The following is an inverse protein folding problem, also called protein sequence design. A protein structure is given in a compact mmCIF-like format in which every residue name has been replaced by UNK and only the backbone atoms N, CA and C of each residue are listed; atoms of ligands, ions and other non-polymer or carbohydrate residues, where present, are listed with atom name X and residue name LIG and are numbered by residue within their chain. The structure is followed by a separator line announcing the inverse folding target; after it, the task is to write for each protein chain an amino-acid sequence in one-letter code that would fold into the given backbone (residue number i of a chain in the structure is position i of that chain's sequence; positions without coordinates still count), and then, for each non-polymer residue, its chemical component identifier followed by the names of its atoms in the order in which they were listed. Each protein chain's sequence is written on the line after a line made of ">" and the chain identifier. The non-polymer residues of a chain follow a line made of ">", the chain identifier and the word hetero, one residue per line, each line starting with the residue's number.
data_IF_550116666042
#
_entry.id   IF_550116666042
#
_cell.length_a   1.000
_cell.length_b   1.000
_cell.length_c   1.000
_cell.angle_alpha   90.00
_cell.angle_beta   90.00
_cell.angle_gamma   90.00
#
_symmetry.space_group_name_H-M   'P 1'
#
loop_
_entity.id
_entity.type
_entity.pdbx_description
1 polymer ?
#
# COMPACT_ATOMS: atom_id res chain seq x y z
N UNK A 1 -11.37 -26.99 -69.80
CA UNK A 1 -11.04 -25.85 -70.10
C UNK A 1 -11.42 -24.72 -69.03
N UNK A 2 -10.19 -23.90 -68.08
CA UNK A 2 -10.75 -22.53 -67.34
C UNK A 2 -11.72 -22.72 -66.06
N UNK A 3 -11.25 -22.48 -65.04
CA UNK A 3 -9.96 -21.55 -64.47
C UNK A 3 -10.14 -21.77 -63.15
N UNK A 4 -8.93 -21.21 -62.68
CA UNK A 4 -8.41 -21.52 -61.18
C UNK A 4 -9.53 -20.09 -60.75
N UNK A 5 -10.07 -20.09 -59.43
CA UNK A 5 -9.85 -19.15 -58.47
C UNK A 5 -9.17 -19.66 -57.07
N UNK A 6 -8.25 -18.92 -56.87
CA UNK A 6 -7.51 -19.13 -55.57
C UNK A 6 -8.19 -18.32 -54.59
N UNK A 7 -8.71 -18.36 -53.10
CA UNK A 7 -9.30 -17.51 -52.18
C UNK A 7 -8.26 -17.77 -51.10
N UNK A 8 -7.45 -17.06 -51.02
CA UNK A 8 -6.75 -17.22 -49.63
C UNK A 8 -7.50 -16.42 -48.50
N UNK A 9 -7.69 -17.43 -47.61
CA UNK A 9 -8.46 -16.57 -46.39
C UNK A 9 -7.89 -16.61 -45.48
N UNK A 10 -7.67 -15.31 -44.67
CA UNK A 10 -6.39 -15.25 -43.51
C UNK A 10 -6.91 -15.28 -42.46
N UNK A 11 -6.30 -15.46 -41.40
CA UNK A 11 -5.84 -15.08 -39.72
C UNK A 11 -6.88 -15.97 -39.20
N UNK A 12 -6.99 -16.75 -38.36
CA UNK A 12 -7.44 -16.79 -36.73
C UNK A 12 -6.33 -17.34 -36.15
N UNK A 13 -5.42 -16.35 -36.15
CA UNK A 13 -4.21 -16.54 -34.51
C UNK A 13 -5.43 -16.60 -33.32
N UNK A 14 -5.60 -17.26 -33.07
CA UNK A 14 -6.33 -17.37 -31.73
C UNK A 14 -5.12 -17.65 -30.66
N UNK A 15 -4.72 -16.05 -30.20
CA UNK A 15 -4.38 -15.87 -29.22
C UNK A 15 -5.34 -15.81 -27.77
N UNK A 16 -5.28 -17.32 -27.21
CA UNK A 16 -5.66 -17.65 -26.20
C UNK A 16 -4.71 -16.53 -25.23
N UNK A 17 -5.01 -15.21 -24.96
CA UNK A 17 -4.48 -14.37 -24.24
C UNK A 17 -5.21 -14.72 -22.36
N UNK A 18 -4.07 -16.14 -21.85
CA UNK A 18 -4.19 -16.15 -20.15
C UNK A 18 -3.01 -14.84 -20.05
N UNK A 19 -4.28 -14.26 -19.42
CA UNK A 19 -3.64 -12.68 -18.66
C UNK A 19 -2.84 -13.92 -17.37
N UNK A 20 -1.66 -14.02 -17.86
CA UNK A 20 -1.30 -14.90 -16.29
C UNK A 20 -0.82 -13.68 -15.56
N UNK A 21 -1.42 -13.08 -14.28
CA UNK A 21 -1.28 -12.48 -13.15
C UNK A 21 0.44 -12.27 -12.86
N UNK A 22 0.73 -10.84 -13.33
CA UNK A 22 1.79 -10.33 -12.82
C UNK A 22 1.97 -10.00 -11.34
N UNK A 23 0.80 -10.53 -10.33
CA UNK A 23 0.90 -10.70 -9.07
C UNK A 23 1.57 -12.04 -8.51
N UNK A 24 1.97 -12.53 -9.60
CA UNK A 24 2.58 -14.29 -9.06
C UNK A 24 4.12 -14.17 -8.94
N UNK A 25 4.82 -12.92 -9.94
CA UNK A 25 6.26 -13.08 -9.71
C UNK A 25 6.94 -13.00 -8.45
N UNK A 26 6.18 -12.09 -7.83
CA UNK A 26 7.02 -11.52 -6.35
C UNK A 26 6.65 -12.52 -5.45
N UNK A 27 5.99 -13.26 -5.04
CA UNK A 27 5.37 -14.02 -3.99
C UNK A 27 6.60 -14.77 -3.09
N UNK A 28 8.18 -14.91 -3.93
CA UNK A 28 9.10 -15.73 -3.53
C UNK A 28 10.53 -14.94 -2.73
N UNK A 29 10.35 -13.26 -3.57
CA UNK A 29 11.20 -12.68 -3.40
C UNK A 29 10.99 -11.98 -1.59
N UNK A 30 12.29 -12.27 -1.11
CA UNK A 30 12.72 -12.00 0.12
C UNK A 30 12.08 -10.70 1.12
N UNK A 31 12.33 -9.38 -0.21
CA UNK A 31 12.20 -8.43 -0.44
C UNK A 31 10.57 -7.77 -0.24
N UNK A 32 9.84 -9.06 -0.98
CA UNK A 32 8.47 -8.24 -1.27
C UNK A 32 7.82 -7.47 0.31
N UNK A 33 6.68 -6.90 0.12
CA UNK A 33 5.53 -6.60 1.04
C UNK A 33 4.67 -7.56 1.02
N UNK A 34 4.53 -8.38 2.14
CA UNK A 34 3.21 -9.22 1.91
C UNK A 34 2.12 -8.73 2.72
N UNK A 35 0.77 -8.33 2.16
CA UNK A 35 -0.23 -7.52 2.75
C UNK A 35 -0.66 -8.71 4.04
N UNK A 36 -1.26 -7.65 4.95
CA UNK A 36 -1.36 -8.28 6.09
C UNK A 36 -2.95 -8.72 6.28
N UNK A 37 -3.87 -7.70 5.35
CA UNK A 37 -5.08 -8.15 5.18
C UNK A 37 -5.62 -8.10 4.36
N UNK A 38 -6.85 -7.90 3.48
CA UNK A 38 -7.35 -7.83 2.85
C UNK A 38 -7.41 -6.36 2.23
N UNK A 39 -7.01 -6.00 1.15
CA UNK A 39 -6.74 -4.50 1.04
C UNK A 39 -8.13 -4.07 0.51
N UNK A 40 -8.91 -4.65 -0.37
CA UNK A 40 -10.56 -4.62 -0.33
C UNK A 40 -11.33 -3.78 1.31
N UNK A 41 -10.85 -4.27 2.35
CA UNK A 41 -11.25 -4.48 3.24
C UNK A 41 -11.52 -2.15 3.87
N UNK A 42 -10.38 -2.15 2.93
CA UNK A 42 -9.79 -0.43 3.57
C UNK A 42 -11.29 0.47 2.88
N UNK A 43 -11.81 0.08 2.27
CA UNK A 43 -12.90 0.74 1.31
C UNK A 43 -14.01 0.26 1.45
N UNK A 44 -14.40 -0.54 2.57
CA UNK A 44 -15.45 -1.32 2.87
C UNK A 44 -16.03 -0.31 4.22
N UNK A 45 -17.75 -0.28 3.74
CA UNK A 45 -18.34 0.94 4.62
C UNK A 45 -18.28 0.62 5.97
N UNK A 46 -18.33 -0.66 5.98
CA UNK A 46 -18.37 -1.47 7.82
C UNK A 46 -16.75 -2.58 8.30
N UNK A 47 -16.26 -1.98 7.66
CA UNK A 47 -14.22 -2.24 7.77
C UNK A 47 -14.31 -2.28 9.66
N UNK A 48 -13.46 -3.61 9.66
CA UNK A 48 -13.18 -3.91 10.96
C UNK A 48 -11.42 -3.65 11.16
N UNK A 49 -10.92 -3.66 10.45
CA UNK A 49 -9.33 -3.51 10.74
C UNK A 49 -8.75 -2.23 11.22
N UNK A 50 -9.61 -1.22 11.12
CA UNK A 50 -9.52 -0.03 11.58
C UNK A 50 -9.00 0.11 13.44
N UNK A 51 -8.04 0.25 14.02
CA UNK A 51 -7.64 0.63 14.91
C UNK A 51 -7.51 1.91 15.21
N UNK A 52 -8.15 2.39 16.59
CA UNK A 52 -8.34 3.35 17.43
C UNK A 52 -6.60 3.50 17.51
N UNK A 53 -5.64 5.04 17.72
CA UNK A 53 -4.75 5.27 18.82
C UNK A 53 -4.65 5.12 20.08
N UNK A 54 -3.86 4.16 20.82
CA UNK A 54 -3.88 4.14 22.21
C UNK A 54 -3.71 5.06 22.78
N UNK A 55 -4.41 5.96 23.83
CA UNK A 55 -4.24 6.56 24.91
C UNK A 55 -2.70 6.44 25.42
N UNK A 56 -1.75 7.53 25.08
CA UNK A 56 -0.54 7.65 25.13
C UNK A 56 0.03 9.04 25.34
N UNK A 57 0.68 8.98 26.28
CA UNK A 57 1.38 10.14 26.60
C UNK A 57 2.73 10.48 25.79
N UNK A 58 3.15 9.46 25.43
CA UNK A 58 4.41 9.37 24.41
C UNK A 58 4.40 10.10 23.19
N UNK A 59 3.19 10.28 22.71
CA UNK A 59 3.00 10.91 21.49
C UNK A 59 3.07 12.44 21.25
N UNK A 60 3.63 12.94 19.95
CA UNK A 60 3.93 14.17 20.18
C UNK A 60 2.72 15.31 19.96
N UNK A 61 1.50 14.49 18.93
CA UNK A 61 0.68 14.65 18.43
C UNK A 61 -0.93 14.11 18.62
N UNK A 62 -1.60 14.56 18.80
CA UNK A 62 -3.13 13.98 19.04
C UNK A 62 -3.64 13.44 18.10
N UNK A 63 -4.26 12.27 17.79
CA UNK A 63 -4.25 11.40 17.19
C UNK A 63 -5.83 11.00 17.14
N UNK A 64 -6.63 10.81 18.37
CA UNK A 64 -7.81 10.79 18.75
C UNK A 64 -8.95 10.76 17.62
N UNK A 65 -8.83 11.26 16.66
CA UNK A 65 -9.63 11.42 15.83
C UNK A 65 -9.19 10.76 14.81
N UNK A 66 -8.08 9.79 14.64
CA UNK A 66 -7.59 9.13 13.44
C UNK A 66 -7.50 7.81 13.90
N UNK A 67 -7.85 6.95 12.75
CA UNK A 67 -7.51 5.44 12.66
C UNK A 67 -6.85 4.97 12.02
N UNK A 68 -5.77 3.94 11.89
CA UNK A 68 -5.07 3.37 11.28
C UNK A 68 -5.42 1.78 11.18
N UNK A 69 -4.53 0.84 9.89
CA UNK A 69 -4.28 0.09 9.64
C UNK A 69 -2.83 -0.74 9.15
N UNK A 70 -2.71 -1.42 10.08
CA UNK A 70 -1.30 -2.42 8.92
C UNK A 70 -1.48 -2.76 7.57
N UNK A 71 -1.41 -2.58 6.81
CA UNK A 71 -1.67 -3.20 5.81
C UNK A 71 -0.80 -3.78 4.87
N UNK A 72 0.53 -4.31 5.06
CA UNK A 72 1.36 -5.10 4.64
C UNK A 72 2.80 -4.97 5.72
N UNK A 73 3.54 -6.06 5.52
CA UNK A 73 4.77 -6.55 5.96
C UNK A 73 5.78 -6.92 5.29
N UNK A 74 6.89 -6.79 5.80
CA UNK A 74 8.21 -7.51 4.83
C UNK A 74 9.38 -7.90 5.90
N UNK A 75 9.92 -8.66 5.48
CA UNK A 75 10.70 -9.94 6.15
C UNK A 75 11.59 -9.17 7.29
N UNK A 76 12.31 -8.53 6.49
CA UNK A 76 13.48 -7.05 7.01
C UNK A 76 12.94 -5.90 7.92
N UNK A 77 11.95 -6.16 8.20
CA UNK A 77 11.25 -5.40 9.45
C UNK A 77 10.33 -4.05 8.73
N UNK A 78 10.30 -3.85 7.35
CA UNK A 78 9.40 -3.16 7.00
C UNK A 78 8.34 -3.06 6.81
N UNK A 79 7.02 -2.00 7.54
CA UNK A 79 5.86 -2.26 7.56
C UNK A 79 5.13 -1.12 6.64
N UNK A 80 4.03 -1.58 6.27
CA UNK A 80 3.28 -0.61 5.67
C UNK A 80 2.04 -0.27 6.57
N UNK A 81 1.89 1.06 7.05
CA UNK A 81 0.60 1.31 7.66
C UNK A 81 -0.20 2.94 6.69
N UNK A 82 -1.72 2.38 7.10
CA UNK A 82 -2.32 3.18 6.47
C UNK A 82 -3.36 3.75 7.52
N UNK A 83 -2.97 5.23 7.47
CA UNK A 83 -4.14 6.29 8.21
C UNK A 83 -5.24 6.60 7.43
N UNK A 84 -6.03 6.52 8.17
CA UNK A 84 -7.97 6.89 7.82
C UNK A 84 -7.82 8.56 8.42
N UNK A 85 -7.84 9.34 7.82
CA UNK A 85 -8.17 10.87 8.35
C UNK A 85 -8.72 11.99 7.38
N UNK A 86 -9.62 13.37 7.86
CA UNK A 86 -10.28 13.99 7.09
C UNK A 86 -9.36 14.50 6.08
N UNK A 87 -9.43 15.07 4.85
CA UNK A 87 -9.06 15.43 4.27
C UNK A 87 -8.76 17.00 4.41
N UNK A 88 -7.44 17.48 4.50
CA UNK A 88 -7.32 18.70 4.81
C UNK A 88 -7.80 19.92 3.83
N UNK A 89 -8.21 19.67 2.60
CA UNK A 89 -8.78 20.62 1.35
C UNK A 89 -9.69 20.04 1.52
N UNK A 90 -10.67 19.31 2.24
CA UNK A 90 -12.03 18.76 1.60
C UNK A 90 -12.83 18.65 2.81
N UNK A 91 -13.17 19.33 3.51
CA UNK A 91 -13.86 18.84 5.01
C UNK A 91 -14.97 18.02 4.72
N UNK A 92 -15.10 17.03 5.44
CA UNK A 92 -16.33 15.88 5.67
C UNK A 92 -15.56 14.94 4.70
N UNK A 93 -14.43 14.56 4.02
CA UNK A 93 -14.09 13.99 2.55
C UNK A 93 -12.86 12.91 3.48
N UNK A 94 -12.76 11.51 3.70
CA UNK A 94 -12.25 10.75 4.41
C UNK A 94 -10.85 10.60 3.23
N UNK A 95 -9.53 10.48 4.06
CA UNK A 95 -8.65 10.34 2.91
C UNK A 95 -7.74 8.90 3.73
N UNK A 96 -6.88 8.49 2.86
CA UNK A 96 -6.08 7.31 2.95
C UNK A 96 -4.82 7.97 2.69
N UNK A 97 -3.88 7.77 4.08
CA UNK A 97 -2.58 8.43 3.69
C UNK A 97 -1.93 7.06 4.16
N UNK A 98 -0.06 6.74 3.39
CA UNK A 98 0.26 5.85 3.47
C UNK A 98 1.47 6.19 3.98
N UNK A 99 2.17 5.30 4.82
CA UNK A 99 3.47 5.29 5.58
C UNK A 99 4.20 3.93 5.28
N UNK A 100 5.23 3.57 5.15
CA UNK A 100 6.26 2.61 5.05
C UNK A 100 7.19 3.04 6.08
N UNK A 101 7.41 2.52 7.37
CA UNK A 101 8.73 2.48 8.21
C UNK A 101 9.36 1.21 8.36
N UNK A 102 9.99 1.44 8.57
CA UNK A 102 11.34 0.31 8.87
C UNK A 102 11.81 0.05 10.49
N UNK A 103 10.91 -0.94 11.10
CA UNK A 103 10.86 -0.97 12.46
C UNK A 103 12.40 -1.24 12.72
N UNK A 104 13.60 -1.59 12.23
CA UNK A 104 14.71 -1.77 12.74
C UNK A 104 15.42 -0.15 12.43
N UNK A 105 14.55 0.46 11.91
CA UNK A 105 15.86 2.07 11.51
C UNK A 105 14.63 3.17 11.97
N UNK A 106 14.76 4.37 12.45
CA UNK A 106 13.94 5.28 12.10
C UNK A 106 14.03 6.10 11.54
N UNK A 107 13.37 5.43 10.28
CA UNK A 107 13.19 6.11 9.08
C UNK A 107 11.99 5.38 8.24
N UNK A 108 11.38 6.37 7.87
CA UNK A 108 10.11 6.50 6.77
C UNK A 108 10.15 6.88 5.14
N UNK A 109 8.89 6.42 4.42
CA UNK A 109 8.85 7.00 3.14
C UNK A 109 7.22 6.80 3.33
N UNK A 110 6.65 8.28 2.69
CA UNK A 110 5.52 8.14 2.26
C UNK A 110 4.52 8.00 1.20
N UNK A 111 3.54 7.54 1.08
CA UNK A 111 2.76 7.40 -0.36
C UNK A 111 1.24 7.82 0.02
N UNK A 112 1.12 8.62 -1.16
CA UNK A 112 -0.41 9.14 -1.57
C UNK A 112 -1.08 8.48 -2.43
N UNK A 113 -2.19 8.41 -2.30
CA UNK A 113 -3.34 7.85 -2.94
C UNK A 113 -3.97 8.49 -3.70
N UNK A 114 -4.47 9.30 -4.76
CA UNK A 114 -5.40 10.68 -5.65
C UNK A 114 -6.71 9.47 -5.60
N UNK A 115 -6.46 8.65 -6.36
CA UNK A 115 -7.58 7.67 -6.79
C UNK A 115 -7.78 6.18 -6.04
N UNK A 116 -8.44 6.83 -5.25
CA UNK A 116 -8.91 5.90 -3.66
C UNK A 116 -9.22 4.60 -4.17
N UNK A 117 -8.04 3.59 -4.63
CA UNK A 117 -8.64 2.12 -5.00
C UNK A 117 -8.09 1.36 -4.65
N UNK A 118 -8.39 -0.01 -4.97
CA UNK A 118 -7.37 -1.11 -4.08
C UNK A 118 -6.15 -1.49 -4.91
N UNK A 119 -6.34 -1.14 -6.07
CA UNK A 119 -5.21 -1.51 -7.51
C UNK A 119 -4.27 -0.35 -7.19
N UNK A 120 -5.05 1.17 -6.75
CA UNK A 120 -3.44 1.72 -6.58
C UNK A 120 -2.85 1.50 -5.21
N UNK A 121 -3.39 1.19 -3.77
CA UNK A 121 -2.74 0.76 -3.10
C UNK A 121 -1.68 -0.48 -3.33
N UNK A 122 -2.54 -1.02 -4.21
CA UNK A 122 -1.32 -2.30 -4.31
C UNK A 122 0.02 -2.32 -5.31
N UNK A 123 -0.69 -1.08 -6.02
CA UNK A 123 0.67 -0.59 -6.96
C UNK A 123 1.67 0.23 -6.34
N UNK A 124 1.62 0.71 -4.63
CA UNK A 124 2.28 1.31 -4.18
C UNK A 124 2.83 0.13 -2.86
N UNK A 125 2.12 -0.43 -2.78
CA UNK A 125 3.05 -1.99 -2.23
C UNK A 125 3.67 -3.08 -3.06
N UNK A 126 3.83 -3.00 -4.25
CA UNK A 126 4.69 -3.51 -5.37
C UNK A 126 5.60 -2.83 -5.42
N UNK A 127 6.12 -1.57 -5.22
CA UNK A 127 6.81 -1.23 -5.59
C UNK A 127 6.98 0.27 -4.39
N UNK A 128 7.65 -0.22 -3.40
CA UNK A 128 7.28 0.56 -2.07
C UNK A 128 8.55 1.57 -2.08
N UNK A 129 8.17 2.76 -1.82
CA UNK A 129 9.00 4.29 -1.94
C UNK A 129 10.31 3.82 -0.86
N UNK A 130 10.07 3.31 0.10
CA UNK A 130 11.02 2.73 1.40
C UNK A 130 12.33 2.04 0.76
N UNK A 131 12.55 1.39 -0.96
CA UNK A 131 13.43 1.52 -1.14
C UNK A 131 14.16 2.35 -2.21
N UNK A 132 13.81 3.23 -2.48
CA UNK A 132 14.27 4.05 -2.93
C UNK A 132 14.60 5.27 -1.93
N UNK A 133 16.26 4.96 -2.08
CA UNK A 133 17.32 6.02 -0.98
C UNK A 133 17.00 7.38 -0.77
N UNK A 134 16.46 8.02 -1.94
CA UNK A 134 16.17 9.45 -2.16
C UNK A 134 15.01 9.89 -1.44
N UNK A 135 13.83 8.94 -1.70
CA UNK A 135 12.83 9.54 -0.80
C UNK A 135 12.96 8.97 0.58
N UNK A 136 13.57 8.48 1.45
CA UNK A 136 13.73 7.55 2.76
C UNK A 136 14.28 8.82 3.56
N UNK A 137 13.56 9.38 4.36
CA UNK A 137 13.55 10.45 5.44
C UNK A 137 14.06 9.92 7.28
N UNK A 138 15.07 10.39 7.54
CA UNK A 138 15.09 10.08 9.23
C UNK A 138 14.31 10.73 10.04
N UNK A 139 13.72 10.30 10.61
CA UNK A 139 12.97 10.83 11.92
C UNK A 139 13.82 11.02 13.29
N UNK A 140 12.78 11.34 14.68
CA UNK A 140 13.18 11.59 16.10
C UNK A 140 11.69 11.39 16.74
N UNK A 141 11.87 11.20 18.01
CA UNK A 141 10.83 11.09 18.66
C UNK A 141 10.35 12.75 18.72
N UNK A 142 10.53 13.49 18.83
CA UNK A 142 9.74 14.56 18.44
C UNK A 142 9.11 15.24 17.17
N UNK A 143 9.29 14.62 16.19
CA UNK A 143 8.04 14.45 14.76
C UNK A 143 6.98 13.66 15.15
N UNK A 144 5.69 14.25 14.21
CA UNK A 144 4.74 13.75 14.30
C UNK A 144 4.44 12.01 14.15
N UNK A 145 5.57 12.03 12.65
CA UNK A 145 6.23 10.51 12.70
C UNK A 145 6.39 9.55 13.34
N UNK A 146 6.85 9.53 14.15
CA UNK A 146 6.94 8.97 15.52
C UNK A 146 5.82 8.63 15.83
N UNK A 147 4.96 8.88 16.14
CA UNK A 147 3.48 8.55 16.85
C UNK A 147 3.07 7.46 15.93
N UNK A 148 3.06 7.49 14.63
CA UNK A 148 2.58 6.44 13.70
C UNK A 148 3.67 5.35 13.81
N UNK A 149 4.81 5.40 13.67
CA UNK A 149 5.71 4.58 14.33
C UNK A 149 5.73 3.50 14.98
N UNK A 150 5.17 4.40 16.27
CA UNK A 150 5.14 3.35 17.34
C UNK A 150 3.86 2.36 17.65
N UNK A 151 2.95 3.21 16.60
CA UNK A 151 1.82 1.78 15.83
C UNK A 151 2.01 0.81 15.29
N UNK A 152 2.97 1.51 13.88
CA UNK A 152 3.35 0.16 13.15
C UNK A 152 4.43 -0.69 13.75
N UNK A 153 5.02 -0.45 14.43
CA UNK A 153 6.42 -0.81 15.05
C UNK A 153 6.66 -1.09 16.86
N UNK A 154 5.44 -1.75 16.97
CA UNK A 154 5.15 -2.31 18.50
C UNK A 154 6.60 -2.79 18.62
N UNK A 155 7.32 -2.48 19.59
CA UNK A 155 8.70 -2.98 20.49
C UNK A 155 7.79 -4.51 21.58
N UNK A 156 8.61 -5.38 21.33
CA UNK A 156 8.58 -6.31 21.74
C UNK A 156 8.88 -6.77 23.47
#
# INVERSE_FOLDING_TARGET
>A
MKKMLLFLGMLSVGTIGVVTSAVAQDADNKNALKPAINLAELFAEKSTIWSTYPENDAYVFDRSEESYAVVAKRADGVVALVNKQESYTTPGKMVLMGTYFNCNKMTDATFYVEDVSVDDVAKQLADPAIDDPERVRGFDASMPVHDLYMVACPQS
#
